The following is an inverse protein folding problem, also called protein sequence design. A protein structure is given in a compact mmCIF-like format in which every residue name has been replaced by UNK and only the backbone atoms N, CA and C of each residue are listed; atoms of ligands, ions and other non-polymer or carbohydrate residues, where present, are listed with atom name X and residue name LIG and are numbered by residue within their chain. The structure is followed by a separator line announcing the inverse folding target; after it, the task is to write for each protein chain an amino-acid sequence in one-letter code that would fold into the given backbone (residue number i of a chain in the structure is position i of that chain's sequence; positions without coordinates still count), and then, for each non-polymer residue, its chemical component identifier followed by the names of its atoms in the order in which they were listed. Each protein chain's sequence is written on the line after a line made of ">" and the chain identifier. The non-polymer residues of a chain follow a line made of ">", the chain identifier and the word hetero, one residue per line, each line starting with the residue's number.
data_IF_023178960185
#
_entry.id   IF_023178960185
#
_cell.length_a   1.000
_cell.length_b   1.000
_cell.length_c   1.000
_cell.angle_alpha   90.00
_cell.angle_beta   90.00
_cell.angle_gamma   90.00
#
_symmetry.space_group_name_H-M   'P 1'
#
loop_
_entity.id
_entity.type
_entity.pdbx_description
1 polymer ?
#
# COMPACT_ATOMS: atom_id res chain seq x y z
N UNK A 1 11.48 14.03 -4.58
CA UNK A 1 11.50 12.55 -4.90
C UNK A 1 11.40 12.06 -3.48
N UNK A 2 10.39 11.18 -3.64
CA UNK A 2 10.33 10.24 -1.96
C UNK A 2 11.26 9.00 -1.75
N UNK A 3 11.48 8.54 -0.77
CA UNK A 3 11.97 7.42 -0.37
C UNK A 3 10.93 6.70 0.30
N UNK A 4 10.94 5.04 -0.01
CA UNK A 4 9.68 4.23 0.44
C UNK A 4 10.87 3.14 0.64
N UNK A 5 10.32 2.65 1.88
CA UNK A 5 11.02 1.14 2.46
C UNK A 5 9.87 0.21 2.24
N UNK A 6 10.23 -0.71 1.60
CA UNK A 6 9.72 -1.80 1.75
C UNK A 6 10.36 -2.94 2.82
N UNK A 7 9.39 -3.83 3.42
CA UNK A 7 9.91 -5.03 4.79
C UNK A 7 8.37 -5.41 4.44
N UNK A 8 8.72 -6.69 3.96
CA UNK A 8 7.62 -7.96 4.19
C UNK A 8 8.24 -8.88 4.50
N UNK A 9 7.24 -9.76 5.08
CA UNK A 9 7.80 -11.24 5.41
C UNK A 9 6.34 -11.97 5.36
N UNK A 10 5.89 -13.20 5.57
CA UNK A 10 4.66 -14.01 5.33
C UNK A 10 5.04 -14.72 6.63
N UNK A 11 3.15 -15.40 6.76
CA UNK A 11 3.21 -16.66 7.85
C UNK A 11 4.08 -17.96 7.28
N UNK A 12 4.68 -18.08 8.78
CA UNK A 12 5.70 -19.50 9.10
C UNK A 12 5.17 -20.27 10.23
N UNK A 13 5.47 -21.32 10.26
CA UNK A 13 5.74 -22.13 11.24
C UNK A 13 5.80 -21.59 12.77
N UNK A 14 7.35 -20.41 12.63
CA UNK A 14 8.60 -19.89 13.70
C UNK A 14 8.19 -18.65 13.39
N UNK A 15 7.16 -18.11 13.38
CA UNK A 15 6.18 -16.86 13.00
C UNK A 15 5.93 -15.89 11.79
N UNK A 16 6.95 -14.72 12.03
CA UNK A 16 7.22 -14.52 10.27
C UNK A 16 8.69 -14.49 9.65
N UNK A 17 8.65 -15.03 8.36
CA UNK A 17 9.49 -15.51 7.70
C UNK A 17 9.81 -14.09 6.89
N UNK A 18 11.25 -13.69 6.32
CA UNK A 18 10.97 -12.96 5.55
C UNK A 18 11.41 -12.96 3.79
N UNK A 19 10.15 -12.31 3.43
CA UNK A 19 10.17 -12.44 1.80
C UNK A 19 11.59 -12.22 0.93
N UNK A 20 12.72 -13.29 1.52
CA UNK A 20 13.95 -12.67 1.00
C UNK A 20 14.26 -12.96 -0.93
N UNK A 21 14.60 -12.57 -1.49
CA UNK A 21 14.72 -12.19 -2.84
C UNK A 21 13.20 -12.13 -3.59
N UNK A 22 12.34 -11.91 -2.93
CA UNK A 22 11.22 -11.64 -3.89
C UNK A 22 11.20 -10.19 -4.72
N UNK A 23 10.25 -10.49 -5.72
CA UNK A 23 10.42 -8.83 -6.64
C UNK A 23 8.88 -8.57 -6.15
N UNK A 24 9.39 -7.28 -6.13
CA UNK A 24 7.93 -5.75 -5.61
C UNK A 24 8.20 -5.43 -7.10
N UNK A 25 6.92 -5.38 -7.56
CA UNK A 25 6.12 -4.58 -9.32
C UNK A 25 5.68 -2.81 -8.58
N UNK A 26 6.42 -2.20 -9.01
CA UNK A 26 5.75 -0.91 -8.81
C UNK A 26 5.59 -0.05 -10.19
N UNK A 27 4.07 -0.09 -10.34
CA UNK A 27 3.56 0.49 -11.36
C UNK A 27 2.56 1.75 -11.34
N UNK A 28 2.31 2.78 -12.18
CA UNK A 28 1.97 4.13 -11.78
C UNK A 28 0.55 3.27 -12.69
N UNK A 29 0.03 4.25 -11.67
CA UNK A 29 -2.12 3.57 -12.00
C UNK A 29 -2.40 4.54 -13.55
N UNK A 30 -2.07 5.55 -13.80
CA UNK A 30 -2.42 6.84 -14.62
C UNK A 30 -1.22 7.13 -15.58
N UNK A 31 -1.56 7.23 -16.89
CA UNK A 31 -1.04 7.63 -17.75
C UNK A 31 -1.63 8.83 -17.93
N UNK A 32 -0.32 9.92 -18.94
CA UNK A 32 -1.21 11.40 -18.80
C UNK A 32 -0.78 11.96 -20.44
N UNK A 33 -1.40 12.81 -21.23
CA UNK A 33 -1.14 13.16 -22.22
C UNK A 33 -0.32 14.34 -22.07
N UNK A 34 1.08 14.94 -22.95
CA UNK A 34 1.55 16.13 -23.25
C UNK A 34 1.34 15.96 -24.84
N UNK A 35 0.53 17.07 -24.63
CA UNK A 35 -0.38 17.19 -26.64
C UNK A 35 -0.81 15.87 -27.21
N UNK A 36 -0.27 15.71 -28.29
CA UNK A 36 -0.96 14.47 -28.75
C UNK A 36 -0.14 13.14 -28.53
N UNK A 37 1.20 13.13 -27.14
CA UNK A 37 1.92 11.77 -26.97
C UNK A 37 0.98 11.34 -25.39
N UNK A 38 0.97 9.95 -25.49
CA UNK A 38 0.22 9.83 -24.20
C UNK A 38 1.82 9.22 -23.44
N UNK A 39 1.93 9.88 -22.69
CA UNK A 39 3.34 9.38 -21.82
C UNK A 39 2.88 8.74 -20.64
N UNK A 40 3.84 7.24 -20.50
CA UNK A 40 3.32 6.32 -19.05
C UNK A 40 4.41 7.17 -18.10
N UNK A 41 4.43 6.96 -16.95
CA UNK A 41 5.51 7.03 -15.67
C UNK A 41 5.97 5.90 -15.88
N UNK A 42 7.62 5.95 -15.41
CA UNK A 42 8.22 4.55 -15.42
C UNK A 42 7.59 3.96 -14.13
N UNK A 43 7.27 2.08 -14.74
CA UNK A 43 7.36 1.00 -13.98
C UNK A 43 8.69 0.54 -13.40
N UNK A 44 9.21 0.23 -12.57
CA UNK A 44 10.46 -0.62 -12.04
C UNK A 44 10.02 -1.93 -11.57
N UNK A 45 10.97 -2.73 -11.50
CA UNK A 45 11.17 -3.74 -10.22
C UNK A 45 12.19 -3.50 -9.43
N UNK A 46 12.05 -3.98 -7.65
CA UNK A 46 13.02 -4.27 -6.86
C UNK A 46 13.21 -5.93 -6.43
N UNK A 47 14.04 -6.24 -6.03
CA UNK A 47 14.54 -7.31 -5.54
C UNK A 47 14.50 -7.05 -4.04
N UNK A 48 13.84 -7.58 -3.15
CA UNK A 48 14.12 -7.86 -1.37
C UNK A 48 15.68 -8.21 -1.40
N UNK A 49 15.88 -7.98 -0.38
CA UNK A 49 17.19 -7.98 -0.02
C UNK A 49 16.76 -9.95 1.37
N UNK A 50 17.94 -9.99 1.72
CA UNK A 50 17.71 -11.41 2.79
C UNK A 50 17.15 -11.68 3.99
N UNK A 51 16.85 -9.80 4.18
CA UNK A 51 15.47 -9.59 5.32
C UNK A 51 14.16 -9.18 4.79
N UNK A 52 13.96 -9.47 3.41
CA UNK A 52 12.52 -9.26 2.80
C UNK A 52 12.82 -7.64 2.80
N UNK A 53 13.80 -6.74 2.67
CA UNK A 53 13.96 -5.40 2.99
C UNK A 53 13.78 -5.10 1.45
N UNK A 54 13.81 -3.42 0.93
CA UNK A 54 14.12 -3.05 -0.15
C UNK A 54 13.79 -1.48 -0.09
N UNK A 55 14.42 -0.60 0.09
CA UNK A 55 14.40 1.37 -0.28
C UNK A 55 14.67 1.37 -1.47
N UNK A 56 12.94 2.20 -2.05
CA UNK A 56 13.79 2.73 -3.48
C UNK A 56 12.71 4.31 -3.53
N UNK A 57 13.35 4.95 -4.76
CA UNK A 57 13.35 6.23 -4.23
C UNK A 57 12.35 6.36 -6.08
N UNK A 58 11.20 6.96 -5.44
CA UNK A 58 10.21 7.19 -6.42
C UNK A 58 9.37 8.86 -6.40
N UNK A 59 8.81 9.49 -7.57
CA UNK A 59 8.20 10.48 -7.73
C UNK A 59 7.28 10.56 -6.91
N UNK A 60 6.80 11.72 -5.75
CA UNK A 60 5.94 11.68 -4.96
C UNK A 60 4.49 11.64 -5.88
N UNK A 61 3.39 11.57 -5.62
CA UNK A 61 2.15 11.39 -6.14
C UNK A 61 1.28 12.46 -6.10
N UNK A 62 0.48 13.33 -6.76
CA UNK A 62 -0.08 14.44 -6.74
C UNK A 62 -1.40 14.88 -6.78
N UNK A 63 -1.96 13.01 -6.59
CA UNK A 63 -3.72 12.98 -6.91
C UNK A 63 -4.07 12.83 -8.34
N UNK A 64 -3.37 12.70 -9.40
CA UNK A 64 -3.17 12.15 -10.83
C UNK A 64 -3.02 10.69 -11.16
N UNK A 65 -2.45 10.29 -10.05
CA UNK A 65 -1.92 8.99 -9.95
C UNK A 65 -1.79 8.42 -9.31
N UNK A 66 -1.30 7.17 -8.50
CA UNK A 66 -1.15 6.43 -7.51
C UNK A 66 0.13 5.35 -8.10
N UNK A 67 0.83 4.50 -7.23
CA UNK A 67 1.67 3.28 -7.23
C UNK A 67 0.71 1.92 -6.88
N UNK A 68 0.42 1.48 -7.87
CA UNK A 68 0.04 -0.09 -7.85
C UNK A 68 1.37 -0.90 -7.54
N UNK A 69 1.62 -1.37 -6.61
CA UNK A 69 2.72 -1.74 -5.83
C UNK A 69 2.11 -3.98 -5.68
N UNK A 70 2.83 -4.75 -6.29
CA UNK A 70 2.73 -5.80 -6.36
C UNK A 70 3.82 -6.67 -5.61
N UNK A 71 4.13 -7.13 -4.82
CA UNK A 71 4.95 -8.49 -4.20
C UNK A 71 4.45 -9.87 -4.43
N UNK A 72 5.51 -10.72 -4.90
CA UNK A 72 5.69 -12.37 -4.94
C UNK A 72 5.10 -12.27 -6.57
N UNK A 73 4.72 -13.74 -7.11
CA UNK A 73 4.36 -14.24 -8.82
C UNK A 73 2.95 -14.11 -8.15
N UNK A 74 2.16 -14.71 -9.37
CA UNK A 74 0.70 -15.37 -9.22
C UNK A 74 0.80 -16.96 -8.56
N UNK A 75 1.79 -17.67 -8.50
CA UNK A 75 1.78 -18.71 -7.86
C UNK A 75 1.80 -18.47 -6.44
N UNK A 76 2.19 -17.64 -6.29
CA UNK A 76 2.72 -17.45 -4.45
C UNK A 76 1.27 -16.89 -3.40
N UNK A 77 1.30 -18.17 -2.08
CA UNK A 77 0.52 -17.87 -1.32
C UNK A 77 0.62 -16.69 -0.56
N UNK A 78 1.44 -15.82 -0.71
CA UNK A 78 1.66 -14.53 -0.23
C UNK A 78 1.89 -13.21 -0.79
N UNK A 79 1.40 -13.68 -2.40
CA UNK A 79 1.25 -12.74 -3.22
C UNK A 79 -0.22 -11.50 -2.66
N UNK A 80 0.36 -10.53 -2.66
CA UNK A 80 -0.73 -9.31 -2.45
C UNK A 80 -0.51 -8.09 -3.55
N UNK A 81 -1.30 -7.23 -3.22
CA UNK A 81 -1.28 -5.39 -4.59
C UNK A 81 -1.77 -4.68 -3.23
N UNK A 82 -1.17 -3.28 -3.26
CA UNK A 82 -1.72 -2.44 -2.58
C UNK A 82 -1.45 -0.71 -3.54
N UNK A 83 -2.67 -0.43 -3.29
CA UNK A 83 -3.09 1.07 -4.56
C UNK A 83 -2.26 1.87 -4.22
N UNK A 84 -0.71 2.53 -3.52
CA UNK A 84 -0.89 3.81 -2.20
C UNK A 84 -0.77 4.87 -2.95
N UNK A 85 -0.85 6.26 -2.55
CA UNK A 85 -0.41 7.48 -2.45
C UNK A 85 0.73 7.80 -1.96
N UNK A 86 1.68 8.33 -2.36
CA UNK A 86 3.02 9.02 -1.59
C UNK A 86 3.23 9.76 -1.86
N UNK A 87 3.39 10.53 -0.40
CA UNK A 87 3.38 11.89 -0.17
C UNK A 87 5.10 12.84 -1.07
N UNK A 88 5.16 13.76 -1.00
CA UNK A 88 6.14 14.42 -1.27
C UNK A 88 6.63 14.78 0.71
N UNK A 89 8.19 13.86 0.52
CA UNK A 89 8.94 13.66 2.10
C UNK A 89 10.41 13.72 1.68
N UNK A 90 11.34 14.47 2.58
CA UNK A 90 12.61 14.19 3.08
C UNK A 90 12.98 13.44 3.94
N UNK A 91 11.87 12.63 4.40
CA UNK A 91 12.32 11.16 5.56
C UNK A 91 11.90 10.28 4.68
N UNK A 92 12.23 9.32 4.46
CA UNK A 92 12.15 7.24 4.34
C UNK A 92 10.35 7.18 5.22
N UNK A 93 10.33 6.92 3.88
CA UNK A 93 8.19 6.31 4.68
C UNK A 93 8.42 5.26 4.54
N UNK A 94 7.31 4.06 5.65
CA UNK A 94 7.47 2.81 5.19
C UNK A 94 6.31 2.65 4.17
N UNK A 95 6.82 1.43 3.42
CA UNK A 95 5.20 1.31 2.96
C UNK A 95 4.11 0.86 3.56
N UNK A 96 4.31 0.68 5.20
CA UNK A 96 2.76 0.30 5.69
C UNK A 96 2.58 1.37 5.93
N UNK A 97 2.80 2.63 5.96
CA UNK A 97 1.89 4.22 6.52
C UNK A 97 1.70 4.46 5.17
N UNK A 98 1.96 4.41 4.05
CA UNK A 98 1.44 5.10 2.99
C UNK A 98 -0.17 4.46 2.88
N UNK A 99 -1.18 5.37 2.57
CA UNK A 99 -2.63 5.80 1.82
C UNK A 99 -2.63 4.59 1.33
N UNK A 100 -3.88 3.67 1.57
CA UNK A 100 -4.05 2.98 0.12
C UNK A 100 -5.22 3.51 -0.27
N UNK A 101 -5.58 3.76 -1.79
CA UNK A 101 -6.64 4.09 -2.63
C UNK A 101 -7.34 3.28 -3.36
N UNK A 102 -8.20 3.17 -4.19
CA UNK A 102 -8.98 3.03 -4.82
C UNK A 102 -8.15 3.64 -6.44
N UNK A 103 -8.01 2.43 -7.51
CA UNK A 103 -7.39 2.30 -8.11
C UNK A 103 -7.63 3.28 -9.60
N UNK A 104 -9.01 3.46 -9.25
CA UNK A 104 -9.83 4.42 -9.91
C UNK A 104 -10.42 5.34 -9.84
N UNK A 105 -10.67 5.88 -8.55
CA UNK A 105 -11.25 7.10 -8.41
C UNK A 105 -9.91 7.77 -7.58
N UNK A 106 -8.58 7.12 -7.02
CA UNK A 106 -7.73 7.56 -6.21
C UNK A 106 -8.10 8.44 -4.95
N UNK A 107 -9.18 7.74 -4.27
CA UNK A 107 -10.01 7.92 -3.10
C UNK A 107 -9.69 7.40 -2.09
N UNK A 108 -8.97 7.18 -0.60
CA UNK A 108 -8.42 6.42 0.20
C UNK A 108 -9.93 4.83 0.56
N UNK A 109 -9.51 3.47 0.29
CA UNK A 109 -9.47 2.81 0.26
C UNK A 109 -9.88 2.40 1.91
N UNK A 110 -11.02 2.53 2.76
CA UNK A 110 -11.22 2.13 4.00
C UNK A 110 -10.11 2.43 5.01
N UNK A 111 -9.11 3.48 5.41
CA UNK A 111 -8.41 3.67 6.92
C UNK A 111 -9.37 3.18 7.67
N UNK A 112 -9.78 1.86 7.95
CA UNK A 112 -10.69 1.45 9.31
C UNK A 112 -10.05 2.27 10.19
N UNK A 113 -10.78 3.00 10.90
CA UNK A 113 -11.10 3.47 12.29
C UNK A 113 -11.75 2.25 12.98
N UNK A 114 -11.27 1.51 13.12
CA UNK A 114 -12.62 0.58 14.52
C UNK A 114 -13.71 0.81 14.93
N UNK A 115 -13.30 2.39 15.31
CA UNK A 115 -14.16 3.45 15.56
C UNK A 115 -15.45 4.38 14.89
N UNK A 116 -14.95 3.73 13.71
CA UNK A 116 -16.23 4.89 12.90
C UNK A 116 -17.05 3.70 12.17
N UNK A 117 -17.46 2.56 12.84
CA UNK A 117 -18.63 1.56 12.96
C UNK A 117 -19.40 1.54 13.78
N UNK A 118 -19.02 2.20 14.85
CA UNK A 118 -19.58 2.49 15.91
C UNK A 118 -20.87 3.66 15.83
N UNK A 119 -22.58 3.16 16.04
CA UNK A 119 -23.02 3.97 15.74
C UNK A 119 -23.86 4.22 17.36
N UNK A 120 -25.29 4.75 17.22
CA UNK A 120 -26.14 4.88 18.71
C UNK A 120 -26.47 4.05 19.06
N UNK A 121 -26.69 2.83 18.16
CA UNK A 121 -27.67 1.45 18.26
C UNK A 121 -26.48 0.62 19.02
N UNK A 122 -25.31 0.87 18.69
CA UNK A 122 -24.44 0.32 19.53
C UNK A 122 -24.14 0.46 21.12
N UNK A 123 -23.77 1.44 21.47
CA UNK A 123 -24.06 2.37 22.39
C UNK A 123 -25.36 1.82 23.08
N UNK A 124 -26.75 2.26 22.97
CA UNK A 124 -27.83 2.18 23.27
C UNK A 124 -28.20 0.30 23.48
N UNK A 125 -27.24 -0.95 22.96
CA UNK A 125 -27.52 -1.99 22.81
C UNK A 125 -26.49 -2.49 24.33
N UNK A 126 -25.49 -1.85 24.57
CA UNK A 126 -24.36 -2.14 25.68
C UNK A 126 -24.70 -1.13 26.91
N UNK A 127 -25.86 -0.32 26.77
CA UNK A 127 -26.38 -0.03 28.26
C UNK A 127 -27.54 -0.50 28.84
N UNK A 128 -28.08 -1.00 27.42
CA UNK A 128 -29.33 -1.57 28.22
C UNK A 128 -28.80 -3.30 28.36
N UNK A 129 -27.74 -3.99 28.19
CA UNK A 129 -27.34 -4.96 28.69
C UNK A 129 -26.30 -4.85 30.01
N UNK A 130 -26.27 -3.69 30.72
CA UNK A 130 -25.56 -3.28 31.74
C UNK A 130 -26.81 -3.06 32.55
N UNK A 131 -27.90 -2.68 32.54
CA UNK A 131 -28.51 -2.09 32.98
C UNK A 131 -29.58 -3.27 33.37
N UNK A 132 -29.73 -4.36 32.83
CA UNK A 132 -30.45 -5.43 32.87
C UNK A 132 -30.14 -6.53 33.99
#
# INVERSE_FOLDING_TARGET
>A
MTQIKFDFGHPSADGIADLAGETVHVVPTSRFNSGKRIVVRDSFEVRLDEHGTATVTVPPTDNTFAYEVTVGDSADSWRFIRVVQVPDSANVLNFSDLVEVDSATLTPVNTGNPLADIDQSDVDWALSTINA
#
